data_IF_937014602894
#
_entry.id   IF_937014602894
#
_cell.length_a   1.000
_cell.length_b   1.000
_cell.length_c   1.000
_cell.angle_alpha   90.00
_cell.angle_beta   90.00
_cell.angle_gamma   90.00
#
_symmetry.space_group_name_H-M   'P 1'
#
loop_
_entity.id
_entity.type
_entity.pdbx_description
1 polymer ?
#
# COMPACT_ATOMS: atom_id res chain seq x y z
N UNK A 1 -19.24 -9.36 9.60
CA UNK A 1 -17.89 -10.43 9.41
C UNK A 1 -16.75 -9.41 10.50
N UNK A 2 -16.46 -9.35 11.32
CA UNK A 2 -14.91 -8.41 11.53
C UNK A 2 -13.58 -9.49 11.49
N UNK A 3 -12.72 -8.47 10.55
CA UNK A 3 -11.67 -9.25 10.64
C UNK A 3 -10.92 -9.34 11.87
N UNK A 4 -9.92 -11.19 11.65
CA UNK A 4 -9.23 -11.12 12.64
C UNK A 4 -8.24 -10.80 12.54
N UNK A 5 -7.67 -9.89 14.34
CA UNK A 5 -6.61 -9.39 14.36
C UNK A 5 -5.21 -9.77 14.07
N UNK A 6 -5.05 -11.36 13.90
CA UNK A 6 -3.67 -11.89 13.46
C UNK A 6 -3.64 -11.22 11.95
N UNK A 7 -4.60 -11.78 11.08
CA UNK A 7 -4.62 -11.31 9.35
C UNK A 7 -4.36 -9.92 9.45
N UNK A 8 -5.40 -8.77 10.65
CA UNK A 8 -5.00 -7.52 10.42
C UNK A 8 -3.76 -7.12 10.32
N UNK A 9 -2.55 -7.91 11.46
CA UNK A 9 -1.52 -7.54 11.92
C UNK A 9 -0.52 -8.16 10.38
N UNK A 10 -0.97 -9.10 9.95
CA UNK A 10 -0.43 -9.94 8.28
C UNK A 10 -0.35 -9.12 7.49
N UNK A 11 -1.75 -8.29 7.30
CA UNK A 11 -1.23 -7.76 6.36
C UNK A 11 -0.97 -6.35 6.44
N UNK A 12 -0.64 -5.35 7.24
CA UNK A 12 0.58 -5.06 7.62
C UNK A 12 1.79 -4.89 7.44
N UNK A 13 1.82 -6.25 7.92
CA UNK A 13 4.11 -6.53 7.70
C UNK A 13 4.02 -7.01 6.62
N UNK A 14 3.53 -7.18 5.55
CA UNK A 14 3.12 -7.56 3.94
C UNK A 14 3.63 -6.42 3.42
N UNK A 15 2.12 -5.27 3.90
CA UNK A 15 2.53 -4.07 3.37
C UNK A 15 3.89 -3.52 3.17
N UNK A 16 4.10 -3.54 4.34
CA UNK A 16 5.65 -2.76 4.94
C UNK A 16 6.57 -3.37 4.02
N UNK A 17 6.94 -5.09 4.46
CA UNK A 17 7.58 -5.53 3.56
C UNK A 17 8.02 -5.45 2.07
N UNK A 18 6.50 -5.53 1.05
CA UNK A 18 6.75 -5.33 -0.26
C UNK A 18 6.61 -3.77 -0.56
N UNK A 19 6.56 -2.84 -0.13
CA UNK A 19 6.49 -1.40 -0.41
C UNK A 19 8.40 -1.59 -0.48
N UNK A 20 8.75 -2.14 0.98
CA UNK A 20 10.02 -1.31 1.19
C UNK A 20 11.08 -2.44 -0.21
N UNK A 21 10.32 -3.44 0.02
CA UNK A 21 11.23 -4.71 -1.44
C UNK A 21 10.96 -4.43 -2.79
N UNK A 22 10.63 -3.04 -2.77
CA UNK A 22 10.37 -2.39 -4.38
C UNK A 22 9.49 -3.50 -4.92
N UNK A 23 8.30 -4.08 -4.29
CA UNK A 23 7.45 -5.28 -4.79
C UNK A 23 5.85 -4.88 -4.65
N UNK A 24 5.93 -3.77 -5.93
CA UNK A 24 4.51 -3.18 -6.65
C UNK A 24 3.41 -4.41 -6.78
N UNK A 25 3.91 -5.95 -7.37
CA UNK A 25 2.27 -6.70 -7.42
C UNK A 25 1.82 -7.62 -6.00
N UNK A 26 3.02 -7.67 -5.36
CA UNK A 26 2.94 -7.60 -3.58
C UNK A 26 2.07 -6.66 -2.95
N UNK A 27 2.19 -5.98 -3.43
CA UNK A 27 1.45 -4.37 -2.57
C UNK A 27 -0.09 -4.46 -3.12
N UNK A 28 0.09 -4.73 -4.11
CA UNK A 28 -1.36 -4.26 -5.00
C UNK A 28 -1.95 -5.92 -4.54
N UNK A 29 -1.57 -7.12 -4.42
CA UNK A 29 -2.36 -7.80 -3.82
C UNK A 29 -3.13 -7.66 -2.57
N UNK A 30 -2.51 -6.95 -1.58
CA UNK A 30 -3.30 -6.87 -0.55
C UNK A 30 -4.46 -6.01 -0.22
N UNK A 31 -5.24 -5.43 -1.58
CA UNK A 31 -5.81 -3.95 -1.41
C UNK A 31 -7.41 -4.52 -2.86
N UNK A 32 -8.36 -4.66 -2.29
CA UNK A 32 -9.84 -4.90 -3.27
C UNK A 32 -9.45 -4.24 -4.15
N UNK A 33 -10.16 -4.54 -5.41
CA UNK A 33 -10.33 -4.07 -6.91
C UNK A 33 -10.95 -2.35 -6.76
N UNK A 34 -11.97 -2.25 -5.63
CA UNK A 34 -13.02 -1.23 -5.22
C UNK A 34 -12.04 -0.48 -4.50
N UNK A 35 -10.74 -0.66 -3.72
CA UNK A 35 -9.88 -0.23 -2.91
C UNK A 35 -9.39 1.47 -3.34
N UNK A 36 -9.00 2.28 -2.07
CA UNK A 36 -8.82 3.56 -2.54
C UNK A 36 -7.59 3.78 -1.27
N UNK A 37 -6.87 4.51 -1.88
CA UNK A 37 -5.57 5.43 -0.54
C UNK A 37 -5.83 6.88 -1.18
N UNK A 38 -5.72 7.98 0.27
CA UNK A 38 -5.72 9.11 0.15
C UNK A 38 -4.51 9.43 0.71
N UNK A 39 -3.81 10.19 -0.11
CA UNK A 39 -2.77 10.56 0.98
C UNK A 39 -1.90 11.91 0.35
N UNK A 40 -2.01 13.25 0.97
CA UNK A 40 -2.16 13.06 2.40
C UNK A 40 -3.85 12.99 2.14
N UNK A 41 -4.30 13.39 3.69
CA UNK A 41 -5.37 13.64 4.12
C UNK A 41 -6.05 14.64 3.75
N UNK A 42 -7.44 14.56 3.05
CA UNK A 42 -7.77 15.60 2.45
C UNK A 42 -7.86 16.04 0.29
N UNK A 43 -7.47 14.89 0.36
CA UNK A 43 -6.73 15.16 -1.31
C UNK A 43 -7.91 14.13 -1.91
N UNK A 44 -7.72 14.26 -3.30
CA UNK A 44 -8.58 13.06 -4.15
C UNK A 44 -8.38 12.20 -4.24
N UNK A 45 -8.98 10.73 -3.95
CA UNK A 45 -8.87 9.19 -3.62
C UNK A 45 -8.20 9.08 -4.52
N UNK A 46 -7.10 7.87 -4.78
CA UNK A 46 -6.85 7.37 -5.84
C UNK A 46 -7.44 5.75 -5.44
N UNK A 47 -8.36 5.73 -6.58
CA UNK A 47 -9.21 4.81 -6.46
C UNK A 47 -9.17 3.64 -7.49
N UNK A 48 -9.63 2.66 -7.23
CA UNK A 48 -9.14 1.26 -7.90
C UNK A 48 -7.55 0.77 -8.08
N UNK A 49 -7.36 -0.69 -8.35
CA UNK A 49 -5.89 -1.23 -8.35
C UNK A 49 -5.03 -0.07 -9.04
N UNK A 50 -5.09 0.29 -10.20
CA UNK A 50 -4.42 1.03 -11.27
C UNK A 50 -4.34 2.28 -10.61
N UNK A 51 -5.03 3.09 -10.11
CA UNK A 51 -4.83 4.63 -9.62
C UNK A 51 -3.55 4.22 -8.19
N UNK A 52 -4.00 3.47 -7.40
CA UNK A 52 -3.20 2.70 -5.87
C UNK A 52 -1.91 2.50 -6.60
N UNK A 53 -1.67 1.61 -7.81
CA UNK A 53 -0.78 1.71 -8.52
C UNK A 53 0.27 2.81 -8.76
N UNK A 54 -0.29 3.39 -9.82
CA UNK A 54 0.11 4.62 -9.83
C UNK A 54 0.71 5.57 -8.59
N UNK A 55 0.08 5.53 -7.52
CA UNK A 55 0.24 6.01 -6.69
C UNK A 55 1.68 5.77 -6.07
N UNK A 56 1.85 3.76 -6.11
CA UNK A 56 2.70 3.50 -5.67
C UNK A 56 3.88 3.92 -6.73
N UNK A 57 4.03 4.09 -7.42
CA UNK A 57 5.39 4.33 -8.59
C UNK A 57 5.39 5.94 -8.21
N UNK A 58 4.75 6.71 -8.50
CA UNK A 58 4.93 8.05 -8.07
C UNK A 58 5.89 7.49 -6.87
N UNK A 59 5.45 7.33 -5.49
CA UNK A 59 5.91 7.37 -4.92
C UNK A 59 7.44 6.51 -4.76
N UNK A 60 7.69 5.26 -5.03
CA UNK A 60 9.07 5.41 -5.66
C UNK A 60 10.06 5.88 -6.69
N UNK A 61 9.52 6.96 -7.15
CA UNK A 61 10.26 7.78 -7.99
C UNK A 61 10.80 8.88 -7.10
N UNK A 62 10.28 9.35 -6.28
CA UNK A 62 10.74 9.75 -4.95
C UNK A 62 12.27 10.15 -3.89
N UNK A 63 12.58 8.63 -4.43
CA UNK A 63 13.86 8.71 -3.98
C UNK A 63 14.42 6.70 -4.15
N UNK A 64 15.55 6.49 -4.62
CA UNK A 64 16.48 5.20 -4.65
C UNK A 64 15.71 4.01 -4.18
N UNK A 65 15.71 4.21 -2.87
CA UNK A 65 15.29 3.56 -2.05
C UNK A 65 14.30 4.15 -0.99
N UNK A 66 13.31 3.38 -0.69
CA UNK A 66 12.51 3.30 0.45
C UNK A 66 12.18 2.67 1.50
N UNK A 67 12.59 2.82 2.89
CA UNK A 67 12.24 1.91 3.64
C UNK A 67 10.84 2.12 4.62
N UNK A 68 9.80 1.32 5.23
CA UNK A 68 8.67 1.33 6.05
C UNK A 68 9.42 0.73 7.22
N UNK A 69 8.70 1.00 8.60
CA UNK A 69 9.42 0.45 9.90
C UNK A 69 8.17 0.49 10.35
N UNK A 70 7.95 -0.66 11.23
CA UNK A 70 6.84 -1.05 12.51
C UNK A 70 7.55 0.09 13.60
N UNK A 71 6.98 1.09 14.20
CA UNK A 71 7.08 1.69 14.98
C UNK A 71 6.62 1.70 16.64
#
# INVERSE_FOLDING_TARGET
MTADPAAIAATVDNYISYFSANDRAGYLSLFAEDAWVEDPVGSPRHEGTEAIGAFWDASHELAPEIELRMI
#
